data_IF_549675632713
#
_entry.id   IF_549675632713
#
_cell.length_a   1.000
_cell.length_b   1.000
_cell.length_c   1.000
_cell.angle_alpha   90.00
_cell.angle_beta   90.00
_cell.angle_gamma   90.00
#
_symmetry.space_group_name_H-M   'P 1'
#
loop_
_entity.id
_entity.type
_entity.pdbx_description
1 polymer ?
#
# COMPACT_ATOMS: atom_id res chain seq x y z
N UNK A 1 -2.73 -10.82 -1.47
CA UNK A 1 -1.45 -9.20 -1.63
C UNK A 1 -0.66 -9.47 -2.73
N UNK A 2 0.06 -9.26 -3.81
CA UNK A 2 1.10 -9.63 -4.42
C UNK A 2 1.95 -8.78 -5.06
N UNK A 3 3.10 -7.69 -4.00
CA UNK A 3 3.70 -6.77 -4.15
C UNK A 3 5.16 -7.07 -4.31
N UNK A 4 5.69 -7.56 -5.16
CA UNK A 4 7.66 -7.55 -5.17
C UNK A 4 8.04 -6.93 -5.44
N UNK A 5 8.08 -5.59 -4.78
CA UNK A 5 8.40 -4.27 -5.46
C UNK A 5 9.68 -3.77 -5.08
N UNK A 6 10.18 -4.90 -3.62
CA UNK A 6 11.24 -4.56 -2.73
C UNK A 6 12.00 -5.64 -3.08
N UNK A 7 13.51 -5.72 -2.73
CA UNK A 7 14.72 -6.04 -3.17
C UNK A 7 15.76 -5.63 -2.16
N UNK A 8 16.71 -7.23 -1.66
CA UNK A 8 17.57 -6.65 -0.98
C UNK A 8 19.18 -6.00 -1.70
N UNK A 9 18.62 -6.12 -3.08
CA UNK A 9 19.75 -5.30 -3.83
C UNK A 9 19.63 -4.00 -4.52
N UNK A 10 18.03 -3.56 -4.11
CA UNK A 10 18.23 -2.23 -4.76
C UNK A 10 16.94 -2.02 -4.99
N UNK A 11 16.65 -1.08 -5.77
CA UNK A 11 14.91 -1.01 -6.42
C UNK A 11 15.08 -1.56 -8.01
N UNK A 12 14.26 -2.88 -7.98
CA UNK A 12 14.04 -3.71 -9.09
C UNK A 12 13.84 -2.64 -10.38
N UNK A 13 13.98 -3.33 -11.74
CA UNK A 13 13.23 -2.15 -12.71
C UNK A 13 11.94 -2.69 -12.89
N UNK A 14 10.99 -2.02 -13.09
CA UNK A 14 9.07 -2.21 -13.49
C UNK A 14 9.07 -3.55 -14.06
N UNK A 15 9.72 -3.85 -15.28
CA UNK A 15 9.20 -5.27 -15.46
C UNK A 15 9.85 -6.58 -15.13
N UNK A 16 10.81 -6.18 -14.43
CA UNK A 16 11.58 -7.54 -13.29
C UNK A 16 9.99 -7.49 -12.26
N UNK A 17 9.93 -6.41 -11.64
CA UNK A 17 8.26 -6.55 -10.79
C UNK A 17 7.40 -7.35 -11.43
N UNK A 18 6.76 -6.59 -13.02
CA UNK A 18 5.64 -6.96 -13.91
C UNK A 18 6.04 -8.89 -13.44
N UNK A 19 7.14 -9.22 -13.82
CA UNK A 19 7.39 -10.53 -14.37
C UNK A 19 7.07 -11.18 -12.73
N UNK A 20 7.86 -10.84 -12.04
CA UNK A 20 7.80 -11.23 -10.68
C UNK A 20 6.36 -11.42 -10.26
N UNK A 21 5.19 -10.34 -10.19
CA UNK A 21 3.60 -10.75 -10.10
C UNK A 21 3.32 -11.34 -10.93
N UNK A 22 3.55 -11.57 -12.86
CA UNK A 22 2.70 -12.58 -13.18
C UNK A 22 3.14 -13.89 -12.51
N UNK A 23 4.33 -14.36 -12.22
CA UNK A 23 5.09 -15.51 -11.81
C UNK A 23 4.31 -16.01 -10.14
N UNK A 24 4.19 -14.75 -9.47
CA UNK A 24 3.68 -15.19 -8.10
C UNK A 24 1.87 -15.64 -8.10
N UNK A 25 1.29 -14.82 -9.11
CA UNK A 25 -0.36 -14.64 -9.37
C UNK A 25 -0.52 -16.05 -9.85
N UNK A 26 0.60 -16.39 -11.16
CA UNK A 26 -0.37 -17.77 -11.19
C UNK A 26 -0.24 -18.67 -10.27
N UNK A 27 1.26 -18.98 -9.46
CA UNK A 27 1.73 -19.70 -8.61
C UNK A 27 0.26 -19.96 -7.45
N UNK A 28 -0.01 -18.77 -7.15
CA UNK A 28 -1.19 -18.36 -6.06
C UNK A 28 -2.53 -18.49 -6.33
N UNK A 29 -3.17 -18.43 -7.65
CA UNK A 29 -4.18 -18.85 -8.38
C UNK A 29 -4.32 -20.71 -8.19
N UNK A 30 -3.01 -20.78 -9.09
CA UNK A 30 -3.10 -22.24 -9.02
C UNK A 30 -3.16 -23.29 -7.20
N UNK A 31 -2.57 -22.50 -6.56
CA UNK A 31 -2.33 -23.70 -5.42
C UNK A 31 -4.27 -23.10 -4.46
N UNK A 32 -4.52 -21.98 -4.70
CA UNK A 32 -5.55 -21.29 -4.56
C UNK A 32 -7.53 -22.45 -4.82
N UNK A 33 -6.66 -22.82 -6.28
CA UNK A 33 -7.64 -23.86 -7.25
C UNK A 33 -7.47 -25.35 -6.44
N UNK A 34 -6.31 -25.63 -6.10
CA UNK A 34 -5.81 -26.86 -5.38
C UNK A 34 -6.64 -27.04 -4.55
N UNK A 35 -6.78 -26.28 -3.14
CA UNK A 35 -7.49 -26.10 -1.81
C UNK A 35 -8.81 -25.80 -1.74
N UNK A 36 -9.28 -25.49 -2.81
CA UNK A 36 -10.33 -25.46 -3.29
C UNK A 36 -11.33 -24.11 -2.73
N UNK A 37 -10.28 -22.80 -3.23
CA UNK A 37 -10.21 -21.90 -1.81
C UNK A 37 -10.99 -20.93 -3.20
N UNK A 38 -11.68 -20.18 -3.12
CA UNK A 38 -11.84 -18.75 -4.14
C UNK A 38 -11.25 -17.72 -2.71
N UNK A 39 -10.06 -16.85 -4.05
CA UNK A 39 -9.60 -15.74 -3.54
C UNK A 39 -9.81 -14.62 -4.64
N UNK A 40 -9.54 -13.32 -4.31
CA UNK A 40 -9.17 -11.87 -4.67
C UNK A 40 -7.84 -11.23 -4.64
N UNK A 41 -7.83 -11.17 -6.02
CA UNK A 41 -5.91 -10.03 -6.18
C UNK A 41 -5.72 -9.32 -5.88
N UNK A 42 -5.48 -8.75 -5.13
CA UNK A 42 -4.45 -7.09 -5.08
C UNK A 42 -3.12 -7.20 -5.71
N UNK A 43 -2.76 -6.30 -6.56
CA UNK A 43 -1.36 -6.28 -6.60
C UNK A 43 -0.97 -4.86 -5.97
N UNK A 44 0.24 -4.71 -5.93
CA UNK A 44 1.33 -3.67 -5.27
C UNK A 44 2.39 -2.91 -6.67
N UNK A 45 2.86 -2.04 -6.57
CA UNK A 45 3.84 -1.64 -7.11
C UNK A 45 4.76 -0.96 -6.30
N UNK A 46 3.90 -0.13 -5.34
CA UNK A 46 4.51 1.28 -4.47
C UNK A 46 5.86 0.96 -3.58
N UNK A 47 6.55 0.46 -3.83
CA UNK A 47 7.87 0.79 -3.34
C UNK A 47 9.00 0.79 -4.15
N UNK A 48 8.18 1.16 -5.68
CA UNK A 48 9.67 1.38 -6.82
C UNK A 48 9.84 3.02 -6.77
N UNK A 49 9.19 3.91 -5.95
CA UNK A 49 9.86 5.45 -5.80
C UNK A 49 9.18 5.43 -4.45
N UNK A 50 10.30 6.66 -4.15
CA UNK A 50 10.28 7.41 -2.96
C UNK A 50 9.10 8.57 -3.39
N UNK A 51 9.20 8.53 -4.75
CA UNK A 51 7.84 9.67 -5.05
C UNK A 51 7.11 8.83 -5.61
N UNK A 52 5.43 9.43 -6.11
CA UNK A 52 4.64 9.44 -6.52
C UNK A 52 4.68 8.33 -7.75
N UNK A 53 3.74 7.12 -8.13
CA UNK A 53 4.01 6.48 -9.11
C UNK A 53 3.62 7.28 -10.13
N UNK A 54 4.03 7.22 -11.44
CA UNK A 54 3.90 7.94 -12.80
C UNK A 54 2.30 7.20 -13.20
N UNK A 55 1.44 8.25 -13.63
CA UNK A 55 0.55 7.89 -14.68
C UNK A 55 1.16 7.11 -16.07
N UNK A 56 1.79 6.83 -16.33
CA UNK A 56 2.27 6.03 -17.32
C UNK A 56 3.16 4.92 -16.61
N UNK A 57 3.44 4.74 -15.85
CA UNK A 57 4.29 3.43 -15.28
C UNK A 57 2.68 2.71 -14.56
N UNK A 58 1.39 3.29 -14.29
CA UNK A 58 0.62 2.74 -13.39
C UNK A 58 -0.32 2.03 -14.54
N UNK A 59 -0.53 2.80 -15.74
CA UNK A 59 -1.21 2.23 -16.82
C UNK A 59 -0.32 0.93 -18.19
N UNK A 60 0.97 1.51 -17.91
CA UNK A 60 1.71 0.58 -18.39
C UNK A 60 1.44 -0.70 -17.35
N UNK A 61 1.64 -0.84 -16.24
CA UNK A 61 1.56 -1.97 -15.42
C UNK A 61 0.04 -3.05 -15.65
N UNK A 62 -0.49 -1.84 -15.30
CA UNK A 62 -1.85 -2.81 -15.92
C UNK A 62 -2.12 -3.16 -17.02
N UNK A 63 -1.82 -3.02 -17.96
CA UNK A 63 -1.95 -3.00 -19.72
C UNK A 63 -1.14 -4.74 -19.44
N UNK A 64 0.12 -4.90 -18.73
CA UNK A 64 0.83 -6.52 -19.00
C UNK A 64 -0.02 -7.20 -18.63
N UNK A 65 -0.15 -6.81 -16.95
CA UNK A 65 -0.92 -7.58 -15.71
C UNK A 65 -2.52 -8.19 -16.79
N UNK A 66 -3.08 -7.13 -16.89
CA UNK A 66 -4.56 -7.72 -17.68
C UNK A 66 -4.26 -8.36 -19.17
N UNK A 67 -3.59 -8.27 -19.42
CA UNK A 67 -3.01 -8.81 -21.02
C UNK A 67 -3.03 -10.57 -20.56
N UNK A 68 -1.74 -10.13 -19.38
CA UNK A 68 -1.06 -11.90 -18.86
C UNK A 68 -2.44 -12.34 -18.12
N UNK A 69 -3.52 -12.42 -17.50
CA UNK A 69 -4.42 -12.60 -17.11
C UNK A 69 -5.77 -13.08 -18.03
N UNK A 70 -5.79 -12.07 -19.02
CA UNK A 70 -6.25 -12.61 -20.27
C UNK A 70 -5.78 -13.74 -21.33
N UNK A 71 -4.54 -13.67 -20.88
CA UNK A 71 -3.72 -14.85 -22.16
C UNK A 71 -3.79 -15.96 -21.44
N UNK A 72 -3.87 -16.20 -19.81
CA UNK A 72 -3.44 -17.55 -18.97
C UNK A 72 -5.14 -17.92 -18.62
N UNK A 73 -6.15 -17.57 -18.94
CA UNK A 73 -7.51 -17.20 -18.62
C UNK A 73 -7.31 -16.95 -16.53
N UNK A 74 -6.84 -16.25 -16.30
CA UNK A 74 -6.99 -16.10 -14.56
C UNK A 74 -7.72 -15.11 -14.46
N UNK A 75 -8.44 -14.67 -13.24
CA UNK A 75 -9.02 -13.19 -12.87
C UNK A 75 -8.29 -12.23 -12.38
N UNK A 76 -8.96 -11.10 -13.20
CA UNK A 76 -8.17 -10.23 -13.26
C UNK A 76 -7.73 -9.32 -11.48
N UNK A 77 -7.02 -8.48 -11.49
CA UNK A 77 -6.95 -7.93 -10.08
C UNK A 77 -8.66 -7.31 -9.74
N UNK A 78 -8.64 -7.42 -8.58
CA UNK A 78 -9.86 -6.21 -7.63
C UNK A 78 -9.01 -5.05 -7.27
N UNK A 79 -7.95 -5.06 -6.74
CA UNK A 79 -7.48 -3.80 -6.62
C UNK A 79 -5.88 -3.70 -7.43
N UNK A 80 -5.55 -2.25 -6.82
CA UNK A 80 -4.35 -2.04 -7.29
C UNK A 80 -3.78 -0.65 -6.06
N UNK A 81 -2.96 -1.03 -5.62
CA UNK A 81 -2.42 -0.49 -4.93
C UNK A 81 -0.97 0.81 -5.82
N UNK A 82 -1.53 1.90 -4.96
CA UNK A 82 -0.32 3.32 -5.72
C UNK A 82 0.31 4.14 -4.92
N UNK A 83 0.90 4.91 -4.81
CA UNK A 83 1.17 5.89 -3.80
C UNK A 83 0.72 6.81 -4.69
N UNK A 84 0.37 7.94 -3.48
CA UNK A 84 -0.97 8.69 -4.04
C UNK A 84 -1.13 10.18 -3.93
N UNK A 85 0.48 10.51 -2.85
CA UNK A 85 1.01 11.47 -2.26
C UNK A 85 0.95 11.62 -1.05
N UNK A 86 0.82 10.41 0.23
CA UNK A 86 1.07 10.24 1.20
C UNK A 86 2.64 9.28 1.28
N UNK A 87 3.01 9.43 2.82
CA UNK A 87 4.42 9.28 3.00
C UNK A 87 4.29 9.09 4.43
N UNK A 88 4.38 8.21 5.08
CA UNK A 88 4.40 7.90 6.38
C UNK A 88 5.69 8.20 6.84
N UNK A 89 5.97 8.97 8.28
CA UNK A 89 7.45 8.73 8.96
C UNK A 89 7.28 9.10 10.60
N UNK A 90 7.38 7.87 11.09
CA UNK A 90 7.32 8.10 12.17
C UNK A 90 5.77 7.68 12.48
N UNK A 91 5.11 9.08 13.41
CA UNK A 91 3.97 8.80 13.87
C UNK A 91 3.07 10.04 13.29
N UNK A 92 3.49 10.32 11.67
CA UNK A 92 3.01 11.07 10.58
C UNK A 92 3.00 11.01 9.50
N UNK A 93 2.05 11.54 8.94
CA UNK A 93 1.77 11.54 7.55
C UNK A 93 2.53 13.16 6.99
N UNK A 94 3.82 12.90 6.46
CA UNK A 94 4.32 14.05 5.39
C UNK A 94 3.90 14.32 3.94
N UNK A 95 3.65 12.68 3.46
CA UNK A 95 3.15 13.08 2.08
C UNK A 95 2.19 14.62 1.76
N UNK A 96 2.30 14.90 0.33
CA UNK A 96 1.77 16.15 -0.19
C UNK A 96 -0.23 15.69 -0.05
N UNK A 97 -0.49 14.73 0.46
CA UNK A 97 -2.14 14.36 0.21
C UNK A 97 -2.76 15.42 1.47
N UNK A 98 -2.04 15.54 3.03
CA UNK A 98 -2.56 16.17 3.55
C UNK A 98 -1.90 17.31 3.82
N UNK A 99 -0.81 17.94 3.32
CA UNK A 99 -0.44 19.10 3.25
C UNK A 99 -0.92 20.10 2.28
N UNK A 100 -0.77 21.50 3.00
CA UNK A 100 -1.18 22.81 2.49
C UNK A 100 0.23 22.97 1.28
N UNK A 101 1.07 22.79 2.16
CA UNK A 101 2.42 23.26 1.13
C UNK A 101 2.58 21.87 0.05
N UNK A 102 3.12 22.99 -1.27
CA UNK A 102 3.06 22.44 -2.83
C UNK A 102 5.19 21.76 -2.40
N UNK A 103 5.17 20.34 -2.52
CA UNK A 103 6.48 19.59 -2.25
C UNK A 103 7.00 20.31 -4.34
N UNK A 104 7.98 20.69 -4.78
CA UNK A 104 8.52 21.08 -5.35
C UNK A 104 8.40 19.58 -6.70
N UNK A 105 8.08 19.24 -7.98
CA UNK A 105 7.96 18.12 -8.64
C UNK A 105 7.05 16.93 -8.23
N UNK A 106 6.21 17.37 -6.86
CA UNK A 106 4.97 16.61 -6.82
C UNK A 106 4.21 17.26 -7.82
N UNK A 107 3.41 15.87 -8.89
CA UNK A 107 2.09 16.69 -8.48
C UNK A 107 0.66 16.48 -7.60
N UNK A 108 -0.19 17.41 -7.09
CA UNK A 108 -1.15 17.69 -6.05
C UNK A 108 -1.87 17.03 -5.81
N UNK A 109 -2.12 16.08 -4.68
CA UNK A 109 -3.21 14.68 -5.25
C UNK A 109 -4.71 14.80 -6.19
N UNK A 110 -5.10 16.15 -5.48
CA UNK A 110 -6.50 16.56 -6.30
C UNK A 110 -6.23 16.56 -7.64
N UNK A 111 -5.42 16.55 -8.37
CA UNK A 111 -4.65 16.07 -9.80
C UNK A 111 -4.24 15.10 -9.85
N UNK A 112 -3.72 14.12 -9.47
CA UNK A 112 -3.16 13.04 -9.47
C UNK A 112 -4.08 12.16 -9.34
N UNK A 113 -4.83 12.13 -8.25
CA UNK A 113 -5.79 10.55 -8.13
C UNK A 113 -6.48 10.65 -9.24
N UNK A 114 -7.49 11.63 -9.53
CA UNK A 114 -8.46 11.60 -10.75
C UNK A 114 -7.82 10.82 -11.82
N UNK A 115 -6.28 10.82 -12.16
CA UNK A 115 -6.37 11.12 -13.04
C UNK A 115 -5.73 8.89 -13.02
N UNK A 116 -5.46 9.00 -11.98
CA UNK A 116 -5.38 6.99 -11.77
C UNK A 116 -6.68 6.46 -11.80
N UNK A 117 -7.73 7.01 -11.00
CA UNK A 117 -9.20 6.66 -10.91
C UNK A 117 -9.51 6.29 -13.03
N UNK A 118 -8.93 7.43 -13.72
CA UNK A 118 -9.59 6.82 -14.74
C UNK A 118 -8.75 5.56 -15.41
N UNK A 119 -7.60 5.69 -14.72
CA UNK A 119 -6.79 4.64 -15.26
C UNK A 119 -7.42 3.34 -15.35
N UNK A 120 -7.20 3.31 -13.52
CA UNK A 120 -8.56 2.30 -13.10
C UNK A 120 -9.84 1.89 -13.58
N UNK A 121 -10.12 2.76 -13.93
CA UNK A 121 -11.69 2.51 -14.62
C UNK A 121 -11.64 1.51 -16.13
N UNK A 122 -10.26 2.34 -16.55
CA UNK A 122 -9.77 1.52 -18.05
C UNK A 122 -10.29 0.36 -17.91
N UNK A 123 -9.44 -0.57 -16.89
CA UNK A 123 -8.99 -1.79 -16.78
C UNK A 123 -9.98 -2.68 -15.61
N UNK A 124 -11.33 -1.56 -15.48
CA UNK A 124 -12.41 -2.10 -14.08
C UNK A 124 -11.99 -2.50 -13.26
N UNK A 125 -10.54 -1.87 -12.22
CA UNK A 125 -9.52 -2.34 -11.27
C UNK A 125 -10.44 -1.57 -10.16
N UNK A 126 -9.77 -1.70 -8.70
CA UNK A 126 -10.11 -0.06 -7.74
C UNK A 126 -9.12 0.23 -7.56
N UNK A 127 -9.10 1.15 -6.85
CA UNK A 127 -7.54 2.15 -6.80
C UNK A 127 -7.57 1.81 -5.37
N UNK A 128 -6.16 1.75 -4.31
CA UNK A 128 -6.44 1.69 -2.94
C UNK A 128 -4.91 2.46 -2.70
N UNK A 129 -5.55 3.33 -2.04
CA UNK A 129 -4.01 4.03 -1.48
C UNK A 129 -3.13 3.67 -0.65
N UNK A 130 -1.47 3.62 -0.38
CA UNK A 130 -0.49 3.26 0.07
C UNK A 130 -0.34 4.24 1.38
N UNK A 131 -0.03 4.05 2.65
CA UNK A 131 0.79 4.71 3.75
C UNK A 131 -0.51 5.89 3.97
N UNK A 132 -2.01 5.82 4.60
CA UNK A 132 -2.68 6.15 4.70
C UNK A 132 -2.67 6.71 6.62
N UNK A 133 -1.64 5.91 7.22
CA UNK A 133 -1.57 6.17 8.50
C UNK A 133 -1.66 7.78 8.95
N UNK A 134 -2.19 8.17 9.84
CA UNK A 134 -1.90 9.34 10.29
C UNK A 134 -2.63 10.71 9.42
N UNK A 135 -3.31 10.28 8.78
CA UNK A 135 -3.82 11.31 7.97
C UNK A 135 -5.13 11.75 8.84
N UNK A 136 -5.19 12.88 8.61
CA UNK A 136 -6.24 13.88 9.35
C UNK A 136 -7.69 13.76 8.91
N UNK A 137 -8.51 13.66 10.09
CA UNK A 137 -9.74 13.45 9.57
C UNK A 137 -10.91 14.28 8.49
N UNK A 138 -9.66 15.32 8.07
CA UNK A 138 -10.62 15.90 6.85
C UNK A 138 -9.83 15.30 5.44
N UNK A 139 -8.33 14.82 5.83
CA UNK A 139 -7.69 14.11 4.64
C UNK A 139 -8.66 12.69 4.06
N UNK A 140 -8.86 11.87 5.52
CA UNK A 140 -9.53 10.87 5.22
C UNK A 140 -11.01 10.69 4.65
N UNK A 141 -11.95 12.18 4.83
CA UNK A 141 -12.64 12.32 4.23
C UNK A 141 -13.01 12.77 3.14
N UNK A 142 -11.87 13.17 1.95
CA UNK A 142 -11.37 13.21 0.61
C UNK A 142 -11.34 11.64 0.04
N UNK A 143 -10.68 10.79 0.94
CA UNK A 143 -10.62 9.50 0.07
C UNK A 143 -11.64 9.01 -0.73
N UNK A 144 -13.06 8.57 -0.49
CA UNK A 144 -14.13 8.20 -1.22
C UNK A 144 -14.32 9.33 -2.04
N UNK A 145 -14.59 10.74 -1.73
CA UNK A 145 -14.98 11.43 -2.55
C UNK A 145 -14.03 11.72 -3.92
N UNK A 146 -12.17 11.85 -4.21
CA UNK A 146 -11.83 11.32 -5.25
C UNK A 146 -11.83 9.89 -5.88
N UNK A 147 -12.24 9.55 -5.21
CA UNK A 147 -12.98 7.87 -6.03
C UNK A 147 -12.01 6.69 -5.86
N UNK A 148 -11.26 7.18 -4.45
CA UNK A 148 -10.33 6.00 -3.80
C UNK A 148 -11.27 4.80 -2.89
N UNK A 149 -11.04 3.61 -3.80
CA UNK A 149 -11.91 2.28 -3.33
C UNK A 149 -11.48 2.02 -2.04
N UNK A 150 -10.21 2.32 -1.63
CA UNK A 150 -9.50 0.97 -0.03
C UNK A 150 -8.27 1.81 0.24
N UNK A 151 -8.06 1.86 1.44
CA UNK A 151 -6.43 2.17 1.91
C UNK A 151 -5.97 0.86 2.49
N UNK A 152 -4.78 1.33 2.83
CA UNK A 152 -3.89 1.07 3.71
C UNK A 152 -3.57 1.07 4.86
N UNK A 153 -4.04 0.73 6.39
CA UNK A 153 -3.06 1.87 7.56
C UNK A 153 -2.94 0.32 8.13
N UNK A 154 -1.43 0.58 8.86
CA UNK A 154 -0.81 -0.61 9.69
C UNK A 154 0.27 0.07 10.79
N UNK A 155 1.03 0.81 10.68
CA UNK A 155 2.10 1.69 12.06
C UNK A 155 0.86 1.78 12.80
N UNK A 156 -0.03 3.05 12.45
CA UNK A 156 -0.83 3.93 12.78
C UNK A 156 -2.16 2.60 14.44
N UNK A 157 -2.08 1.71 14.07
CA UNK A 157 -2.90 0.80 14.58
C UNK A 157 -2.26 -0.02 15.74
N UNK A 158 -0.98 -0.21 14.95
CA UNK A 158 0.67 -0.73 16.27
C UNK A 158 0.76 -0.02 16.97
N UNK A 159 1.21 1.28 17.09
CA UNK A 159 0.92 2.57 17.72
C UNK A 159 -0.05 2.11 18.68
N UNK A 160 -1.41 2.25 18.17
CA UNK A 160 -2.38 2.72 19.14
C UNK A 160 -2.63 1.56 20.15
N UNK A 161 -2.13 0.30 19.62
CA UNK A 161 -2.43 -1.42 20.35
C UNK A 161 -1.11 -1.02 21.00
N UNK A 162 0.23 -1.02 21.01
CA UNK A 162 0.79 -0.50 21.99
C UNK A 162 0.83 0.06 22.85
N UNK A 163 0.56 1.45 22.75
CA UNK A 163 0.29 2.28 24.03
C UNK A 163 -1.13 2.01 25.04
N UNK A 164 -2.27 1.15 24.20
CA UNK A 164 -2.95 0.71 24.96
C UNK A 164 -2.50 -0.68 26.36
N UNK A 165 -1.41 -1.43 25.34
CA UNK A 165 -0.92 -2.32 25.92
C UNK A 165 0.03 -1.62 27.24
N UNK A 166 0.87 -0.38 27.17
CA UNK A 166 1.96 -0.36 28.08
C UNK A 166 0.93 0.51 29.20
N UNK A 167 -0.11 0.85 28.98
CA UNK A 167 -0.99 1.56 29.88
C UNK A 167 -2.11 0.75 30.61
N UNK A 168 -2.16 -0.36 30.32
CA UNK A 168 -2.66 -1.35 30.70
C UNK A 168 -1.90 -2.13 31.77
N UNK A 169 -0.14 -2.35 31.48
CA UNK A 169 0.50 -3.11 32.14
C UNK A 169 0.66 -1.44 33.26
N UNK A 170 1.24 -0.28 33.18
CA UNK A 170 1.45 0.76 34.53
C UNK A 170 -0.23 0.87 35.08
N UNK A 171 -1.16 0.60 34.81
CA UNK A 171 -1.91 0.85 35.62
C UNK A 171 -2.34 -0.38 36.36
N UNK A 172 -1.66 -1.86 36.35
CA UNK A 172 -1.56 -2.66 36.97
C UNK A 172 -0.69 -3.11 37.59
N UNK A 173 0.22 -1.76 37.79
CA UNK A 173 1.65 -2.00 38.66
C UNK A 173 2.79 -3.06 38.31
N UNK A 174 2.68 -2.86 36.78
CA UNK A 174 3.54 -3.95 35.38
C UNK A 174 4.45 -3.38 35.29
N UNK A 175 4.81 -1.69 35.77
CA UNK A 175 5.84 -1.45 35.05
C UNK A 175 6.86 -2.11 34.50
N UNK A 176 7.35 -3.00 35.59
CA UNK A 176 8.88 -3.43 35.03
C UNK A 176 8.61 -4.44 33.51
N UNK A 177 7.90 -5.14 33.44
CA UNK A 177 7.02 -5.80 32.45
C UNK A 177 6.99 -4.83 31.16
N UNK A 178 6.60 -3.42 31.36
CA UNK A 178 6.41 -2.25 30.24
C UNK A 178 7.67 -2.06 29.68
N UNK A 179 8.73 -1.44 30.34
CA UNK A 179 9.68 -1.47 30.31
C UNK A 179 10.76 -2.58 29.51
N UNK A 180 10.77 -3.58 29.96
CA UNK A 180 11.01 -4.83 29.22
C UNK A 180 11.03 -5.08 28.04
N UNK A 181 9.46 -5.02 27.70
CA UNK A 181 8.48 -4.84 26.72
C UNK A 181 9.16 -3.92 25.69
N UNK A 182 9.64 -2.75 26.51
CA UNK A 182 10.01 -1.83 25.49
C UNK A 182 11.25 -1.74 24.83
N UNK A 183 12.05 -2.21 25.76
CA UNK A 183 13.80 -2.42 25.86
C UNK A 183 14.11 -3.50 24.82
N UNK A 184 13.06 -4.51 24.86
CA UNK A 184 13.27 -5.49 23.60
C UNK A 184 12.92 -4.94 22.57
N UNK A 185 11.76 -4.34 21.95
CA UNK A 185 10.80 -3.85 20.71
C UNK A 185 12.62 -2.74 20.08
N UNK A 186 13.07 -2.02 20.77
CA UNK A 186 13.62 -1.10 20.78
C UNK A 186 15.31 -2.05 19.98
N UNK A 187 15.56 -2.79 20.81
CA UNK A 187 17.03 -4.13 20.87
C UNK A 187 17.15 -4.82 19.32
N UNK A 188 15.46 -5.13 19.25
CA UNK A 188 15.05 -5.96 18.03
C UNK A 188 15.76 -5.15 16.87
N UNK A 189 15.75 -3.56 16.55
CA UNK A 189 16.44 -3.11 15.64
C UNK A 189 15.83 -3.08 14.40
N UNK A 190 14.21 -3.50 14.31
CA UNK A 190 13.68 -3.37 13.41
C UNK A 190 12.62 -2.42 13.21
#
# INVERSE_FOLDING_TARGET
>A
HIDPSIDIFGVPKVDVIIDRICELYEFCWSYAQQQGKEIIFEIGTEEQSETSSTLEELDYVLEIIFDFCQKNHLPKPTFVVAQTGTRVMETRNIGSFDTPIRVADEIPADILVPKMIEICKKFGVFLKQHNTDYLSDEALKWLPRLGIHSANVAPEFGIAETKALVKILETNGLESSSDEFLQLAFDSNR
#
